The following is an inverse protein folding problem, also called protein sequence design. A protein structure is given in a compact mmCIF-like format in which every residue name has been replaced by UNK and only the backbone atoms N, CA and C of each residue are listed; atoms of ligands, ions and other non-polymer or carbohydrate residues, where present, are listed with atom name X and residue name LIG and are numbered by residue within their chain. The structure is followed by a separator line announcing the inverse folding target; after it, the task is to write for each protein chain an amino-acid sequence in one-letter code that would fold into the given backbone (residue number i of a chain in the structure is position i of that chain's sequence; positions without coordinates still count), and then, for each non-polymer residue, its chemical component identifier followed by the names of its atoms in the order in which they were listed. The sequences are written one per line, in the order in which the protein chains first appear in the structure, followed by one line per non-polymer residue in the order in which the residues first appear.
data_IF_902651149981
#
_entry.id   IF_902651149981
#
_cell.length_a   1.000
_cell.length_b   1.000
_cell.length_c   1.000
_cell.angle_alpha   90.00
_cell.angle_beta   90.00
_cell.angle_gamma   90.00
#
_symmetry.space_group_name_H-M   'P 1'
#
loop_
_entity.id
_entity.type
_entity.pdbx_description
1 polymer ?
#
# COMPACT_ATOMS: atom_id res chain seq x y z
N UNK A 1 -37.61 -58.26 19.17
CA UNK A 1 -37.34 -57.80 17.98
C UNK A 1 -39.01 -57.23 17.43
N UNK A 2 -38.35 -56.15 17.39
CA UNK A 2 -39.60 -54.89 16.70
C UNK A 2 -38.30 -53.76 15.60
N UNK A 3 -39.16 -53.91 14.71
CA UNK A 3 -38.84 -52.40 13.97
C UNK A 3 -37.08 -52.07 13.54
N UNK A 4 -37.07 -51.04 12.46
CA UNK A 4 -37.75 -50.52 11.70
C UNK A 4 -37.39 -50.19 10.47
N UNK A 5 -38.11 -49.88 9.51
CA UNK A 5 -37.63 -49.74 7.70
C UNK A 5 -37.16 -48.34 7.42
N UNK A 6 -36.30 -48.08 6.29
CA UNK A 6 -35.82 -47.08 5.88
C UNK A 6 -35.12 -48.02 4.23
N UNK A 7 -35.97 -48.44 3.33
CA UNK A 7 -35.43 -48.48 2.07
C UNK A 7 -34.95 -47.46 0.89
N UNK A 8 -33.99 -47.41 0.20
CA UNK A 8 -32.87 -46.48 -0.53
C UNK A 8 -33.53 -47.00 -1.79
N UNK A 9 -32.99 -46.06 -2.74
CA UNK A 9 -32.87 -46.25 -3.86
C UNK A 9 -33.90 -46.70 -5.15
N UNK A 10 -34.62 -45.78 -6.18
CA UNK A 10 -33.93 -45.40 -7.70
C UNK A 10 -34.14 -46.62 -8.74
N UNK A 11 -35.13 -46.21 -9.94
CA UNK A 11 -35.00 -46.46 -11.20
C UNK A 11 -35.94 -45.52 -11.83
N UNK A 12 -35.43 -44.89 -13.23
CA UNK A 12 -35.68 -44.38 -14.08
C UNK A 12 -35.96 -45.03 -15.17
N UNK A 13 -36.50 -44.78 -16.74
CA UNK A 13 -36.79 -44.06 -17.27
C UNK A 13 -38.12 -44.63 -18.28
N UNK A 14 -38.72 -43.68 -19.08
CA UNK A 14 -39.38 -43.84 -20.23
C UNK A 14 -40.51 -44.65 -21.09
N UNK A 15 -40.99 -43.76 -21.54
CA UNK A 15 -41.82 -43.86 -22.46
C UNK A 15 -43.28 -43.11 -23.47
N UNK A 16 -43.30 -42.36 -24.13
CA UNK A 16 -44.31 -42.20 -24.99
C UNK A 16 -45.74 -42.79 -25.03
N UNK A 17 -46.50 -42.12 -25.42
CA UNK A 17 -47.87 -41.90 -26.40
C UNK A 17 -49.01 -42.38 -25.84
N UNK A 18 -49.84 -41.51 -26.09
CA UNK A 18 -51.59 -41.44 -26.77
C UNK A 18 -52.13 -42.16 -26.40
N UNK A 19 -53.30 -41.35 -25.44
CA UNK A 19 -54.80 -41.86 -26.21
C UNK A 19 -55.68 -40.85 -26.15
N UNK A 20 -56.26 -40.57 -27.21
CA UNK A 20 -57.53 -39.70 -27.72
C UNK A 20 -58.48 -40.35 -27.08
N UNK A 21 -59.45 -39.44 -26.28
CA UNK A 21 -61.45 -40.49 -26.14
C UNK A 21 -61.77 -38.61 -26.56
N UNK A 22 -62.32 -39.08 -27.55
CA UNK A 22 -63.81 -37.62 -27.94
C UNK A 22 -64.34 -37.80 -26.97
N UNK A 23 -65.40 -37.51 -26.82
CA UNK A 23 -66.41 -37.57 -26.33
C UNK A 23 -67.14 -36.23 -26.57
N UNK A 24 -68.27 -37.12 -28.00
CA UNK A 24 -68.85 -35.99 -28.65
C UNK A 24 -70.92 -35.84 -27.82
N UNK A 25 -71.13 -35.32 -27.56
CA UNK A 25 -72.60 -34.66 -27.53
C UNK A 25 -73.06 -33.93 -27.13
N UNK A 26 -73.49 -32.73 -27.19
CA UNK A 26 -74.54 -31.87 -28.46
C UNK A 26 -75.35 -31.57 -27.13
N UNK A 27 -75.68 -30.14 -27.32
CA UNK A 27 -76.91 -29.31 -27.22
C UNK A 27 -76.36 -28.30 -27.87
N UNK A 28 -77.37 -28.31 -29.49
CA UNK A 28 -78.12 -27.14 -29.89
C UNK A 28 -78.35 -25.72 -29.90
N UNK A 29 -78.07 -25.12 -31.14
CA UNK A 29 -79.12 -23.63 -30.98
C UNK A 29 -79.03 -22.76 -30.59
N UNK A 30 -78.27 -21.89 -31.12
CA UNK A 30 -78.51 -20.10 -30.50
C UNK A 30 -77.32 -19.23 -32.11
N UNK A 31 -78.47 -19.17 -33.20
CA UNK A 31 -77.75 -18.70 -34.11
C UNK A 31 -77.80 -17.07 -33.88
N UNK A 32 -76.58 -15.93 -33.82
CA UNK A 32 -76.11 -14.85 -34.00
C UNK A 32 -74.76 -14.46 -35.08
N UNK A 33 -75.14 -14.13 -36.07
CA UNK A 33 -73.81 -13.40 -36.94
C UNK A 33 -74.05 -12.41 -36.49
N UNK A 34 -72.50 -11.91 -36.05
CA UNK A 34 -71.78 -10.69 -35.66
C UNK A 34 -70.43 -10.73 -35.78
N UNK A 35 -69.97 -9.86 -36.83
CA UNK A 35 -68.52 -9.41 -37.67
C UNK A 35 -67.42 -9.74 -36.52
N UNK A 36 -66.31 -10.56 -37.33
CA UNK A 36 -65.23 -10.58 -36.54
C UNK A 36 -64.41 -8.88 -36.69
N UNK A 37 -64.45 -8.43 -35.55
CA UNK A 37 -63.29 -6.83 -35.91
C UNK A 37 -62.43 -7.86 -34.97
N UNK A 38 -61.21 -8.16 -35.74
CA UNK A 38 -60.03 -8.67 -34.83
C UNK A 38 -59.15 -7.50 -34.38
N UNK A 39 -59.42 -7.68 -32.84
CA UNK A 39 -58.73 -6.70 -31.87
C UNK A 39 -57.20 -7.16 -31.98
N UNK A 40 -56.21 -6.53 -31.65
CA UNK A 40 -54.99 -7.48 -31.74
C UNK A 40 -54.92 -7.24 -30.05
N UNK A 41 -54.55 -8.22 -29.64
CA UNK A 41 -54.44 -8.78 -28.22
C UNK A 41 -52.95 -8.15 -27.87
N UNK A 42 -52.87 -7.09 -27.02
CA UNK A 42 -52.16 -6.40 -26.12
C UNK A 42 -51.43 -7.79 -25.08
N UNK A 43 -49.96 -8.27 -25.87
CA UNK A 43 -49.74 -9.59 -25.08
C UNK A 43 -49.27 -8.16 -23.63
N UNK A 44 -49.70 -9.20 -22.38
CA UNK A 44 -49.55 -8.76 -21.23
C UNK A 44 -47.71 -8.97 -20.54
N UNK A 45 -47.35 -8.25 -20.46
CA UNK A 45 -45.65 -8.68 -20.33
C UNK A 45 -45.57 -8.99 -18.51
N UNK A 46 -45.50 -10.42 -18.62
CA UNK A 46 -45.30 -11.05 -17.18
C UNK A 46 -44.14 -9.82 -16.09
N UNK A 47 -44.47 -9.35 -14.83
CA UNK A 47 -44.09 -8.89 -14.05
C UNK A 47 -42.81 -9.47 -13.99
N UNK A 48 -42.44 -10.48 -13.71
CA UNK A 48 -41.45 -11.94 -13.29
C UNK A 48 -40.24 -10.97 -15.08
N UNK A 49 -41.05 -10.98 -16.19
CA UNK A 49 -39.70 -11.23 -17.33
C UNK A 49 -39.46 -9.31 -17.32
N UNK A 50 -40.08 -8.27 -16.68
CA UNK A 50 -39.32 -6.95 -16.58
C UNK A 50 -38.32 -6.81 -15.49
N UNK A 51 -38.27 -7.87 -14.25
CA UNK A 51 -37.52 -7.96 -13.00
C UNK A 51 -36.17 -8.30 -13.77
N UNK A 52 -36.19 -9.80 -14.12
CA UNK A 52 -35.59 -10.33 -15.33
C UNK A 52 -34.09 -9.34 -15.94
N UNK A 53 -35.42 -8.28 -16.65
CA UNK A 53 -34.68 -7.87 -17.78
C UNK A 53 -33.72 -5.99 -17.12
N UNK A 54 -34.82 -6.04 -16.20
CA UNK A 54 -34.14 -4.99 -15.30
C UNK A 54 -32.71 -5.18 -14.35
N UNK A 55 -32.80 -6.49 -13.85
CA UNK A 55 -31.58 -7.18 -13.20
C UNK A 55 -30.36 -7.34 -14.59
N UNK A 56 -30.90 -7.86 -15.54
CA UNK A 56 -29.46 -7.64 -16.48
C UNK A 56 -28.81 -6.79 -16.57
N UNK A 57 -29.95 -5.82 -16.67
CA UNK A 57 -29.15 -4.13 -17.33
C UNK A 57 -28.31 -3.94 -15.90
N UNK A 58 -28.62 -3.84 -14.69
CA UNK A 58 -27.98 -3.45 -13.68
C UNK A 58 -26.84 -4.01 -13.02
N UNK A 59 -26.91 -4.91 -13.64
CA UNK A 59 -25.35 -6.35 -13.51
C UNK A 59 -24.62 -5.60 -14.88
N UNK A 60 -24.83 -5.09 -16.41
CA UNK A 60 -24.36 -4.96 -17.38
C UNK A 60 -23.79 -3.15 -17.22
N UNK A 61 -24.54 -2.54 -16.31
CA UNK A 61 -24.11 -0.98 -15.97
C UNK A 61 -22.91 -1.47 -14.91
N UNK A 62 -23.31 -2.45 -14.13
CA UNK A 62 -22.22 -2.50 -12.85
C UNK A 62 -20.65 -2.85 -13.40
N UNK A 63 -20.77 -3.75 -14.71
CA UNK A 63 -19.45 -4.24 -15.36
C UNK A 63 -19.02 -2.98 -16.11
N UNK A 64 -19.77 -1.89 -16.88
CA UNK A 64 -19.15 -0.72 -17.20
C UNK A 64 -18.48 0.34 -16.21
N UNK A 65 -19.44 0.60 -14.37
CA UNK A 65 -18.46 1.17 -13.91
C UNK A 65 -17.60 0.17 -13.59
N UNK A 66 -17.39 -0.79 -13.17
CA UNK A 66 -16.40 -2.03 -12.77
C UNK A 66 -15.13 -1.17 -13.56
N UNK A 67 -15.20 -1.42 -14.71
CA UNK A 67 -14.06 -1.25 -15.67
C UNK A 67 -13.87 0.29 -16.02
N UNK A 68 -14.18 0.88 -15.64
CA UNK A 68 -14.36 2.58 -15.85
C UNK A 68 -13.31 2.34 -14.70
N UNK A 69 -13.67 2.50 -13.38
CA UNK A 69 -12.68 2.44 -12.14
C UNK A 69 -11.60 1.72 -12.51
N UNK A 70 -11.82 0.45 -12.71
CA UNK A 70 -10.32 -0.40 -12.93
C UNK A 70 -9.02 0.16 -14.21
N UNK A 71 -9.90 0.47 -15.00
CA UNK A 71 -8.86 1.45 -16.12
C UNK A 71 -8.79 2.64 -15.65
N UNK A 72 -9.40 3.59 -14.75
CA UNK A 72 -8.94 5.30 -14.18
C UNK A 72 -7.55 4.68 -13.26
N UNK A 73 -7.70 3.65 -12.11
CA UNK A 73 -7.01 3.32 -11.39
C UNK A 73 -5.71 2.67 -11.73
N UNK A 74 -5.95 1.98 -13.23
CA UNK A 74 -4.92 1.75 -13.30
C UNK A 74 -3.91 2.51 -14.41
N UNK A 75 -4.44 3.50 -14.96
CA UNK A 75 -4.25 4.86 -15.89
C UNK A 75 -3.48 5.93 -14.34
N UNK A 76 -4.20 5.75 -13.39
CA UNK A 76 -3.63 6.57 -12.17
C UNK A 76 -2.05 6.18 -11.49
N UNK A 77 -1.93 4.56 -11.85
CA UNK A 77 -0.86 3.71 -11.54
C UNK A 77 0.31 4.10 -12.34
N UNK A 78 -0.37 3.84 -13.96
CA UNK A 78 0.48 3.62 -14.65
C UNK A 78 1.38 5.77 -14.70
N UNK A 79 0.40 6.23 -14.53
CA UNK A 79 0.89 7.73 -14.75
C UNK A 79 2.54 7.69 -13.46
N UNK A 80 2.17 7.43 -12.33
CA UNK A 80 2.87 7.19 -11.15
C UNK A 80 4.73 6.36 -11.61
N UNK A 81 4.07 5.05 -12.03
CA UNK A 81 4.94 4.25 -12.45
C UNK A 81 5.52 4.38 -13.37
N UNK A 82 5.36 5.15 -14.41
CA UNK A 82 5.89 5.78 -15.63
C UNK A 82 6.52 7.27 -16.09
N UNK A 83 6.87 7.61 -14.44
CA UNK A 83 8.01 8.56 -13.95
C UNK A 83 7.36 10.11 -14.74
N UNK A 84 6.19 10.46 -15.08
CA UNK A 84 5.61 11.48 -15.70
C UNK A 84 5.87 12.43 -15.08
N UNK A 85 6.28 13.06 -14.76
CA UNK A 85 7.19 14.42 -14.54
C UNK A 85 6.40 15.04 -13.38
N UNK A 86 6.06 14.75 -12.77
CA UNK A 86 5.45 14.92 -11.13
C UNK A 86 5.18 16.43 -10.96
N UNK A 87 4.59 17.34 -11.23
CA UNK A 87 4.56 19.01 -11.61
C UNK A 87 5.43 19.33 -10.31
N UNK A 88 6.58 19.73 -10.38
CA UNK A 88 7.03 19.75 -8.89
C UNK A 88 6.64 19.59 -7.57
N UNK A 89 5.77 18.44 -7.54
CA UNK A 89 5.83 18.70 -5.97
C UNK A 89 6.96 19.36 -5.10
N UNK A 90 6.55 20.24 -4.55
CA UNK A 90 7.45 21.08 -3.14
C UNK A 90 7.29 19.65 -2.10
N UNK A 91 8.04 18.48 -2.45
CA UNK A 91 8.50 17.93 -1.39
C UNK A 91 9.22 18.89 -0.39
N UNK A 92 8.75 19.37 0.49
CA UNK A 92 9.09 20.61 0.84
C UNK A 92 11.03 20.66 1.58
N UNK A 93 11.28 21.39 0.92
CA UNK A 93 13.22 21.02 1.38
C UNK A 93 13.37 20.73 2.36
N UNK A 94 13.99 19.71 3.05
CA UNK A 94 14.04 18.93 4.19
C UNK A 94 15.46 19.52 4.63
N UNK A 95 15.45 20.56 5.56
CA UNK A 95 16.71 21.33 6.05
C UNK A 95 16.98 20.92 6.94
N UNK A 96 18.72 20.13 7.08
CA UNK A 96 19.29 20.06 8.25
C UNK A 96 20.56 21.08 8.31
N UNK A 97 20.25 22.37 9.19
CA UNK A 97 20.94 22.71 9.29
C UNK A 97 22.08 23.16 9.98
N UNK A 98 22.07 22.24 11.32
CA UNK A 98 23.00 21.95 12.09
C UNK A 98 24.45 21.53 11.84
N UNK A 99 24.07 20.53 11.07
CA UNK A 99 25.17 19.49 10.68
C UNK A 99 26.34 20.19 9.75
N UNK A 100 25.69 21.19 8.66
CA UNK A 100 26.96 21.77 8.26
C UNK A 100 28.04 22.61 8.54
N UNK A 101 27.16 23.12 9.82
CA UNK A 101 28.34 23.90 10.85
C UNK A 101 29.42 22.84 11.77
N UNK A 102 28.89 21.70 12.14
CA UNK A 102 29.62 20.87 13.34
C UNK A 102 30.96 20.22 11.89
N UNK A 103 30.17 20.11 10.49
CA UNK A 103 30.93 19.30 9.57
C UNK A 103 32.37 20.56 9.22
N UNK A 104 32.14 21.70 9.19
CA UNK A 104 32.47 23.22 8.10
C UNK A 104 33.30 22.86 7.04
N UNK A 105 33.81 23.81 6.46
CA UNK A 105 34.33 23.81 5.15
C UNK A 105 34.83 22.78 4.44
N UNK A 106 36.07 21.92 5.93
CA UNK A 106 37.30 21.62 5.57
C UNK A 106 37.61 20.01 5.33
N UNK A 107 38.33 19.73 6.35
CA UNK A 107 38.58 17.88 6.38
C UNK A 107 37.64 17.68 7.29
N UNK A 108 36.93 16.69 7.13
CA UNK A 108 36.20 15.83 8.18
C UNK A 108 37.01 16.33 9.40
N UNK A 109 38.30 15.42 9.86
CA UNK A 109 39.08 15.28 10.83
C UNK A 109 39.41 16.46 11.27
N UNK A 110 39.52 17.60 11.18
CA UNK A 110 39.70 18.86 11.82
C UNK A 110 38.23 19.60 11.42
N UNK A 111 37.41 19.00 11.75
CA UNK A 111 36.02 19.73 11.70
C UNK A 111 35.49 19.48 13.24
N UNK A 112 34.81 20.81 13.08
CA UNK A 112 34.36 20.64 14.91
C UNK A 112 33.15 19.77 15.74
N UNK A 113 33.08 19.26 14.37
CA UNK A 113 32.30 17.24 15.18
C UNK A 113 32.97 16.66 15.69
N UNK A 114 34.78 16.76 14.91
CA UNK A 114 35.96 15.54 15.55
C UNK A 114 36.18 16.04 16.27
N UNK A 115 37.05 17.34 16.57
CA UNK A 115 37.57 17.83 17.64
C UNK A 115 37.35 18.40 18.41
N UNK A 116 36.09 19.27 18.41
CA UNK A 116 35.35 19.45 19.77
C UNK A 116 34.19 18.66 20.50
N UNK A 117 33.28 18.52 19.61
CA UNK A 117 32.18 17.35 19.81
C UNK A 117 32.94 15.59 20.44
N UNK A 118 33.83 15.39 19.35
CA UNK A 118 34.51 14.51 20.01
C UNK A 118 35.34 14.11 20.62
N UNK A 119 36.17 14.98 20.82
CA UNK A 119 37.81 15.83 21.31
C UNK A 119 38.74 14.75 20.66
N UNK A 120 38.80 14.67 19.30
CA UNK A 120 39.91 14.14 18.57
C UNK A 120 39.74 12.86 18.48
N UNK A 121 38.82 11.51 19.19
CA UNK A 121 38.81 10.58 19.34
C UNK A 121 37.66 10.03 18.61
N UNK A 122 38.24 9.38 17.81
CA UNK A 122 37.43 8.86 16.63
C UNK A 122 36.96 7.40 16.64
N UNK A 123 36.81 6.38 18.11
CA UNK A 123 37.04 5.31 18.94
C UNK A 123 35.59 5.23 18.30
N UNK A 124 34.89 4.05 18.09
CA UNK A 124 33.57 3.33 17.83
C UNK A 124 32.75 3.97 19.19
N UNK A 125 31.39 4.46 18.83
CA UNK A 125 30.31 5.00 19.90
C UNK A 125 29.41 3.45 19.77
N UNK A 126 29.02 3.51 21.24
CA UNK A 126 27.40 2.78 21.15
C UNK A 126 26.46 3.74 22.01
N UNK A 127 26.17 4.97 21.63
CA UNK A 127 25.46 5.88 21.32
C UNK A 127 25.23 6.93 19.81
N UNK A 128 24.18 7.45 19.93
CA UNK A 128 23.57 8.65 18.94
C UNK A 128 23.78 10.06 19.48
N UNK A 129 24.12 10.73 18.52
CA UNK A 129 24.96 11.57 18.90
C UNK A 129 23.18 12.73 18.29
N UNK A 130 23.00 13.63 19.16
CA UNK A 130 22.09 14.42 18.85
C UNK A 130 22.39 15.94 18.72
N UNK A 131 22.19 17.04 17.45
CA UNK A 131 23.00 18.10 17.11
C UNK A 131 21.57 18.97 17.48
N UNK A 132 21.77 19.50 19.32
CA UNK A 132 20.58 20.24 19.61
C UNK A 132 20.52 21.81 18.74
N UNK A 133 21.75 22.43 18.85
CA UNK A 133 21.79 23.81 18.59
C UNK A 133 23.63 24.15 17.91
N UNK A 134 24.12 25.05 17.37
CA UNK A 134 25.28 25.26 17.24
C UNK A 134 26.24 24.68 18.24
N UNK A 135 26.10 25.10 19.20
CA UNK A 135 27.22 24.35 20.11
C UNK A 135 26.54 23.94 21.03
N UNK A 136 25.46 23.02 21.67
CA UNK A 136 25.12 21.97 22.22
C UNK A 136 24.74 20.71 21.69
N UNK A 137 24.98 19.27 22.28
CA UNK A 137 24.84 18.02 21.56
C UNK A 137 24.39 17.62 22.58
N UNK A 138 23.60 16.45 22.40
CA UNK A 138 23.29 15.63 23.58
C UNK A 138 23.49 14.09 23.02
N UNK A 139 23.63 13.12 23.92
CA UNK A 139 23.43 12.07 23.73
C UNK A 139 21.98 10.80 23.87
N UNK A 140 21.38 11.85 24.20
CA UNK A 140 20.02 11.21 25.16
C UNK A 140 18.80 11.05 23.88
N UNK A 141 18.59 12.23 23.29
CA UNK A 141 17.37 12.89 22.73
C UNK A 141 17.73 14.28 22.20
N UNK A 142 16.88 14.60 21.38
CA UNK A 142 16.76 16.21 21.16
C UNK A 142 15.76 16.62 22.10
N UNK A 143 15.96 17.76 22.85
CA UNK A 143 15.03 17.81 23.78
C UNK A 143 13.92 19.23 23.53
N UNK A 144 14.44 19.77 22.27
CA UNK A 144 13.45 21.15 22.40
C UNK A 144 12.73 20.78 21.30
N UNK A 145 12.44 19.09 20.73
CA UNK A 145 11.99 18.68 19.94
C UNK A 145 10.08 17.75 20.59
N UNK A 146 9.39 19.02 20.96
CA UNK A 146 8.31 18.09 21.67
C UNK A 146 7.23 17.22 20.80
N UNK A 147 8.01 16.63 19.47
CA UNK A 147 7.17 14.95 19.60
C UNK A 147 8.11 14.17 18.89
N UNK A 148 9.34 14.17 19.85
CA UNK A 148 10.55 13.44 19.41
C UNK A 148 10.53 12.23 19.61
N UNK A 149 10.62 10.77 18.65
CA UNK A 149 10.06 9.73 19.27
C UNK A 149 11.44 8.66 19.23
N UNK A 150 11.49 8.28 20.33
CA UNK A 150 13.16 8.16 20.77
C UNK A 150 13.64 6.62 20.35
N UNK A 151 12.42 5.88 20.03
CA UNK A 151 12.28 4.32 18.96
C UNK A 151 12.92 4.39 17.91
N UNK A 152 12.69 5.35 17.24
CA UNK A 152 13.74 5.40 15.50
C UNK A 152 14.93 6.08 15.62
N UNK A 153 14.85 6.83 16.86
CA UNK A 153 16.56 7.65 16.58
C UNK A 153 17.67 6.73 17.87
N UNK A 154 17.22 5.92 18.54
CA UNK A 154 18.06 5.15 19.11
C UNK A 154 19.15 4.43 18.43
N UNK A 155 20.07 4.46 19.20
CA UNK A 155 21.58 3.80 18.67
C UNK A 155 21.69 2.11 17.98
N UNK A 156 20.71 1.74 18.56
CA UNK A 156 20.31 0.04 17.90
C UNK A 156 19.70 0.00 16.77
N UNK A 157 18.66 0.81 16.52
CA UNK A 157 18.08 1.32 15.44
C UNK A 157 19.03 1.59 13.87
N UNK A 158 19.10 2.63 14.26
CA UNK A 158 20.09 3.52 13.20
C UNK A 158 21.27 3.00 12.84
N UNK A 159 22.03 2.09 13.82
CA UNK A 159 23.02 1.80 13.45
C UNK A 159 22.62 0.07 12.60
N UNK A 160 21.61 -0.44 13.32
CA UNK A 160 20.96 -1.57 12.06
C UNK A 160 20.92 -0.93 11.19
N UNK A 161 20.36 0.06 10.81
CA UNK A 161 20.27 0.59 9.12
C UNK A 161 21.45 1.02 8.17
N UNK A 162 22.77 0.90 9.49
CA UNK A 162 23.92 1.20 8.16
C UNK A 162 24.36 -0.26 8.25
N UNK A 163 24.38 -1.02 8.94
CA UNK A 163 25.05 -1.72 9.00
C UNK A 163 24.33 -2.48 7.66
N UNK A 164 23.19 -2.84 7.49
CA UNK A 164 22.34 -3.33 6.55
C UNK A 164 22.77 -2.65 4.86
N UNK A 165 23.04 -1.76 5.11
CA UNK A 165 23.38 -0.61 3.78
C UNK A 165 25.00 -1.46 3.63
N UNK A 166 25.84 -1.33 4.39
CA UNK A 166 27.14 -2.06 4.65
C UNK A 166 27.16 -3.45 3.84
N UNK A 167 26.03 -4.39 4.37
CA UNK A 167 26.29 -5.84 4.58
C UNK A 167 25.93 -5.88 3.01
N UNK A 168 25.07 -5.06 2.37
CA UNK A 168 24.17 -5.23 1.13
C UNK A 168 24.92 -4.82 -0.13
N UNK A 169 25.62 -3.89 0.16
CA UNK A 169 26.10 -3.16 -0.66
C UNK A 169 27.84 -3.18 -0.62
N UNK A 170 28.64 -4.01 0.21
CA UNK A 170 30.26 -3.83 0.76
C UNK A 170 30.66 -5.36 -1.15
N UNK A 171 29.83 -5.77 -1.28
CA UNK A 171 30.18 -6.51 -2.66
C UNK A 171 30.26 -5.98 -3.56
N UNK A 172 29.81 -4.80 -4.02
CA UNK A 172 29.97 -3.98 -5.28
C UNK A 172 30.94 -2.74 -4.81
N UNK A 173 30.72 -2.39 -3.57
CA UNK A 173 31.45 -1.08 -2.90
C UNK A 173 32.73 -1.88 -1.81
N UNK A 174 33.72 -2.18 -2.05
CA UNK A 174 34.41 -2.57 -1.47
C UNK A 174 34.78 -1.37 -0.37
N UNK A 175 35.07 -0.28 -0.46
CA UNK A 175 35.31 0.41 0.57
C UNK A 175 34.80 0.22 1.97
N UNK A 176 33.30 0.08 1.50
CA UNK A 176 32.51 -0.07 2.72
C UNK A 176 33.02 -1.07 4.17
N UNK A 177 34.03 -2.11 3.48
CA UNK A 177 34.64 -3.16 3.96
C UNK A 177 35.78 -2.50 4.78
N UNK A 178 36.35 -1.28 4.49
CA UNK A 178 37.39 -0.91 4.57
C UNK A 178 37.07 0.17 5.95
N UNK A 179 35.65 0.73 6.33
CA UNK A 179 35.68 1.77 6.89
C UNK A 179 34.63 1.40 8.28
N UNK A 180 35.01 1.90 9.09
CA UNK A 180 34.26 1.16 10.22
C UNK A 180 33.11 2.76 11.05
N UNK A 181 32.31 2.34 11.61
CA UNK A 181 31.00 3.25 11.85
C UNK A 181 31.82 3.77 13.15
N UNK A 182 31.74 5.26 13.55
CA UNK A 182 32.91 5.45 14.70
C UNK A 182 30.99 6.30 15.58
N UNK A 183 29.85 6.85 14.94
CA UNK A 183 28.99 7.42 15.56
C UNK A 183 28.14 7.79 14.51
N UNK A 184 26.99 7.53 14.96
CA UNK A 184 25.76 7.78 14.21
C UNK A 184 25.38 9.37 14.67
N UNK A 185 24.94 10.75 13.95
CA UNK A 185 24.71 11.63 14.32
C UNK A 185 23.28 12.40 13.42
N UNK A 186 22.44 12.67 14.50
CA UNK A 186 20.68 13.19 14.03
C UNK A 186 20.92 14.78 14.67
N UNK A 187 20.80 15.58 13.20
CA UNK A 187 20.69 16.65 13.67
C UNK A 187 18.83 17.03 13.87
N UNK A 188 18.96 17.80 15.24
CA UNK A 188 17.52 18.10 16.12
C UNK A 188 17.05 19.08 15.13
N UNK A 189 17.71 20.14 13.95
CA UNK A 189 17.21 21.25 13.18
C UNK A 189 16.28 20.36 11.94
N UNK A 190 16.60 19.44 11.59
CA UNK A 190 15.70 18.56 10.51
C UNK A 190 14.24 18.25 10.51
N UNK A 191 13.33 18.83 9.44
CA UNK A 191 12.36 19.61 9.46
C UNK A 191 11.08 18.71 9.51
N UNK A 192 10.96 17.58 9.44
CA UNK A 192 10.63 15.91 9.53
C UNK A 192 10.87 15.84 11.16
N UNK A 193 11.45 15.54 12.11
CA UNK A 193 11.82 15.58 13.28
C UNK A 193 11.37 16.82 13.78
N UNK A 194 10.90 18.51 13.94
CA UNK A 194 10.78 19.23 14.63
C UNK A 194 8.90 19.14 14.29
N UNK A 195 8.51 18.64 13.45
CA UNK A 195 7.33 18.58 13.09
C UNK A 195 6.48 17.28 13.46
N UNK A 196 7.51 16.35 14.22
CA UNK A 196 6.86 15.02 14.57
C UNK A 196 6.85 13.27 13.63
N UNK A 197 7.10 14.08 12.47
CA UNK A 197 6.97 13.51 11.05
C UNK A 197 7.55 12.23 10.97
N UNK A 198 6.70 10.73 11.16
CA UNK A 198 7.99 9.35 11.33
C UNK A 198 8.08 8.97 10.10
N UNK A 199 7.62 9.46 9.11
CA UNK A 199 7.81 9.16 7.30
C UNK A 199 8.94 9.25 7.11
N UNK A 200 9.89 10.41 7.48
CA UNK A 200 11.50 10.67 7.25
C UNK A 200 11.83 10.53 7.80
N UNK A 201 13.40 10.42 8.15
CA UNK A 201 14.91 9.98 8.92
C UNK A 201 15.62 10.23 8.06
N UNK A 202 16.53 10.93 8.72
CA UNK A 202 17.80 11.60 8.26
C UNK A 202 18.66 11.56 9.10
N UNK A 203 19.85 11.07 8.37
CA UNK A 203 20.78 10.64 9.75
C UNK A 203 22.32 11.11 8.94
N UNK A 204 23.32 11.32 9.96
CA UNK A 204 24.78 10.95 9.12
C UNK A 204 25.60 10.30 9.86
N UNK A 205 26.21 9.41 9.06
CA UNK A 205 27.04 8.68 9.47
C UNK A 205 28.45 8.63 9.82
N UNK A 206 29.27 9.14 10.58
CA UNK A 206 30.50 9.69 10.93
C UNK A 206 31.71 7.98 10.99
N UNK A 207 32.40 7.74 9.88
CA UNK A 207 33.53 6.87 9.30
C UNK A 207 34.26 7.00 9.50
N UNK A 208 35.03 5.98 9.80
CA UNK A 208 36.86 6.08 9.78
C UNK A 208 37.32 4.65 9.17
N UNK A 209 38.54 5.15 7.95
CA UNK A 209 39.72 4.01 7.53
C UNK A 209 39.94 3.02 8.80
N UNK A 210 39.50 1.97 8.60
CA UNK A 210 40.04 0.63 9.11
C UNK A 210 41.80 0.57 8.93
N UNK A 211 42.29 1.33 8.68
CA UNK A 211 43.97 0.93 8.47
C UNK A 211 44.59 -0.34 8.98
N UNK A 212 44.24 -1.46 8.37
CA UNK A 212 45.06 -2.61 8.02
C UNK A 212 46.55 -2.09 7.45
N UNK A 213 47.53 -1.38 8.49
CA UNK A 213 48.66 -1.40 8.66
C UNK A 213 49.45 -2.21 7.71
N UNK A 214 49.70 -1.69 6.70
CA UNK A 214 50.37 -2.71 5.35
C UNK A 214 51.97 -2.31 5.53
#
# INVERSE_FOLDING_TARGET
MSGDSIQKLQVKPQGTAVSRRRSVRSKTFGRGKRDAVQTKTKRSITTWQVFNIVRRIVVIAAAFVYIYISMMATWRTMQVLRDMTNPTQSFGAFTSSLIGGYVGDGLIRDSPLVQDVLGGDTTPRDYVLFLESETKTSVDNCSDVPLFTSNIYNYGFLTHGYMEIVNDTSYNISILNELELVVVVVDCSFTPLKKGDRSAVRVFSLVRSIDVCG
#
